data_IF_528678614222
#
_entry.id   IF_528678614222
#
_cell.length_a   1.000
_cell.length_b   1.000
_cell.length_c   1.000
_cell.angle_alpha   90.00
_cell.angle_beta   90.00
_cell.angle_gamma   90.00
#
_symmetry.space_group_name_H-M   'P 1'
#
loop_
_entity.id
_entity.type
_entity.pdbx_description
1 polymer ?
#
# COMPACT_ATOMS: atom_id res chain seq x y z
N UNK A 1 4.45 2.36 26.50
CA UNK A 1 3.56 0.80 26.22
C UNK A 1 4.63 -0.08 25.05
N UNK A 2 3.88 -1.15 25.02
CA UNK A 2 4.99 -2.30 24.58
C UNK A 2 3.71 -3.01 23.56
N UNK A 3 4.35 -2.75 22.16
CA UNK A 3 3.49 -3.53 21.21
C UNK A 3 4.26 -4.69 20.55
N UNK A 4 2.96 -5.48 20.01
CA UNK A 4 3.49 -6.81 20.06
C UNK A 4 2.77 -7.54 18.28
N UNK A 5 3.44 -8.33 18.13
CA UNK A 5 2.43 -8.80 16.98
C UNK A 5 0.98 -9.05 17.32
N UNK A 6 0.88 -10.17 18.40
CA UNK A 6 -0.37 -10.29 18.71
C UNK A 6 -0.23 -10.32 20.19
N UNK A 7 -1.20 -10.72 20.56
CA UNK A 7 -1.12 -10.95 22.29
C UNK A 7 -0.61 -12.06 22.72
N UNK A 8 0.10 -11.37 23.57
CA UNK A 8 1.67 -12.21 24.14
C UNK A 8 1.34 -12.67 25.64
N UNK A 9 0.96 -13.72 26.09
CA UNK A 9 0.40 -13.94 27.55
C UNK A 9 1.69 -13.82 28.43
N UNK A 10 3.04 -13.81 28.66
CA UNK A 10 4.06 -13.37 29.19
C UNK A 10 4.36 -12.52 28.85
N UNK A 11 3.95 -11.46 28.10
CA UNK A 11 4.30 -10.12 28.06
C UNK A 11 3.17 -9.23 28.81
N UNK A 12 1.65 -9.34 28.53
CA UNK A 12 0.65 -9.36 29.64
C UNK A 12 0.83 -9.38 31.21
N UNK A 13 0.92 -10.70 31.07
CA UNK A 13 1.12 -11.20 32.41
C UNK A 13 2.63 -9.78 33.35
N UNK A 14 3.75 -9.94 32.80
CA UNK A 14 4.71 -8.92 33.46
C UNK A 14 4.19 -7.86 32.99
N UNK A 15 3.68 -7.07 32.54
CA UNK A 15 3.24 -5.77 32.19
C UNK A 15 2.23 -5.30 33.39
N UNK A 16 1.12 -6.43 33.74
CA UNK A 16 0.15 -6.10 34.39
C UNK A 16 0.65 -5.64 35.79
N UNK A 17 2.09 -6.24 36.12
CA UNK A 17 2.23 -5.70 37.60
C UNK A 17 3.08 -4.38 37.24
N UNK A 18 3.36 -4.01 36.32
CA UNK A 18 3.96 -2.67 36.85
C UNK A 18 3.10 -1.34 36.37
N UNK A 19 3.32 -0.71 37.17
CA UNK A 19 2.22 0.70 36.74
C UNK A 19 2.52 1.20 35.50
N UNK A 20 1.14 2.12 34.98
CA UNK A 20 1.57 2.84 33.92
C UNK A 20 2.23 1.93 32.02
N UNK A 21 2.59 0.98 32.61
CA UNK A 21 2.95 0.07 31.19
C UNK A 21 1.47 -0.51 30.83
N UNK A 22 1.33 -0.16 29.00
CA UNK A 22 0.18 -1.03 28.04
C UNK A 22 0.85 -2.11 27.44
N UNK A 23 0.30 -2.93 27.29
CA UNK A 23 0.36 -3.79 26.10
C UNK A 23 -0.52 -3.68 25.23
N UNK A 24 -0.13 -3.87 23.94
CA UNK A 24 -1.47 -3.80 22.90
C UNK A 24 -0.60 -4.72 21.72
N UNK A 25 -1.46 -5.03 21.11
CA UNK A 25 -1.11 -5.74 19.77
C UNK A 25 -1.61 -5.38 18.68
N UNK A 26 -0.54 -4.94 18.01
CA UNK A 26 -0.14 -4.35 16.31
C UNK A 26 -1.45 -4.16 15.30
N UNK A 27 -2.35 -4.94 15.54
CA UNK A 27 -3.61 -5.07 14.74
C UNK A 27 -4.04 -3.81 15.41
N UNK A 28 -4.17 -3.77 16.78
CA UNK A 28 -5.17 -2.68 17.33
C UNK A 28 -4.67 -1.28 17.68
N UNK A 29 -3.35 -1.06 17.00
CA UNK A 29 -2.95 -0.55 17.51
C UNK A 29 -3.35 1.16 16.50
N UNK A 30 -3.73 2.23 17.31
CA UNK A 30 -4.06 3.25 16.60
C UNK A 30 -3.30 4.59 17.34
N UNK A 31 -3.24 5.48 15.81
CA UNK A 31 -2.60 6.84 16.18
C UNK A 31 -3.09 7.63 17.77
N UNK A 32 -3.89 7.98 18.08
CA UNK A 32 -4.03 8.27 19.26
C UNK A 32 -3.58 7.16 20.68
N UNK A 33 -3.41 5.96 20.60
CA UNK A 33 -2.99 5.60 21.55
C UNK A 33 -1.34 6.07 21.14
N UNK A 34 -0.77 5.77 20.24
CA UNK A 34 0.78 6.46 19.68
C UNK A 34 1.12 7.81 20.77
N UNK A 35 0.26 8.40 20.04
CA UNK A 35 0.62 10.15 20.19
C UNK A 35 0.08 10.50 21.72
N UNK A 36 -0.69 9.90 22.44
CA UNK A 36 -1.05 9.49 24.01
C UNK A 36 0.17 9.42 25.26
N UNK A 37 1.13 8.69 24.28
CA UNK A 37 2.57 8.36 25.14
C UNK A 37 3.85 8.42 24.90
N UNK A 38 4.23 8.97 25.91
CA UNK A 38 6.04 9.45 25.49
C UNK A 38 6.55 8.58 24.58
N UNK A 39 6.94 7.43 25.35
CA UNK A 39 7.50 6.09 24.61
C UNK A 39 6.76 4.89 24.17
N UNK A 40 6.96 4.60 23.37
CA UNK A 40 7.05 3.13 22.88
C UNK A 40 7.58 2.05 22.38
N UNK A 41 7.83 1.00 23.10
CA UNK A 41 8.50 -0.01 22.60
C UNK A 41 7.65 -1.53 21.48
N UNK A 42 7.96 -1.84 20.39
CA UNK A 42 7.93 -2.19 19.76
C UNK A 42 8.45 -3.00 19.21
N UNK A 43 7.92 -4.94 19.39
CA UNK A 43 8.78 -6.00 18.58
C UNK A 43 9.07 -6.21 17.43
N UNK A 44 10.49 -6.37 16.71
CA UNK A 44 10.67 -6.46 15.57
C UNK A 44 9.33 -7.11 14.77
N UNK A 45 9.32 -8.15 14.88
CA UNK A 45 7.94 -8.86 14.02
C UNK A 45 6.94 -7.59 14.25
N UNK A 46 6.30 -7.21 15.06
CA UNK A 46 5.01 -5.81 15.05
C UNK A 46 5.34 -4.75 14.04
N UNK A 47 6.51 -3.95 14.13
CA UNK A 47 7.59 -3.11 13.36
C UNK A 47 7.45 -3.83 11.94
N UNK A 48 7.77 -4.80 11.76
CA UNK A 48 7.40 -5.61 9.70
C UNK A 48 6.18 -5.40 9.82
N UNK A 49 5.23 -5.68 10.46
CA UNK A 49 3.94 -5.61 10.30
C UNK A 49 3.36 -4.54 9.73
N UNK A 50 3.65 -3.41 10.28
CA UNK A 50 3.36 -1.84 10.54
C UNK A 50 4.02 -1.24 9.17
N UNK A 51 5.40 -1.76 8.44
CA UNK A 51 5.66 -1.99 7.70
C UNK A 51 5.20 -2.65 6.34
N UNK A 52 4.59 -3.38 6.20
CA UNK A 52 3.98 -4.21 5.76
C UNK A 52 2.40 -3.69 5.17
N UNK A 53 1.62 -3.47 5.85
CA UNK A 53 0.36 -3.13 6.21
C UNK A 53 0.12 -2.02 6.04
N UNK A 54 0.50 -1.48 6.92
CA UNK A 54 0.06 0.45 7.40
C UNK A 54 0.89 1.65 6.29
N UNK A 55 1.77 0.85 6.18
CA UNK A 55 2.98 1.60 4.71
C UNK A 55 1.90 1.48 3.76
N UNK A 56 1.32 0.38 3.10
CA UNK A 56 0.60 -0.13 2.13
C UNK A 56 -1.17 0.48 1.78
N UNK A 57 -1.52 1.02 3.21
CA UNK A 57 -2.87 1.51 3.42
C UNK A 57 -2.79 3.26 2.51
N UNK A 58 -3.46 3.90 1.86
CA UNK A 58 -3.43 5.02 1.26
C UNK A 58 -3.98 5.87 2.34
N UNK A 59 -3.59 6.32 3.39
CA UNK A 59 -4.34 6.97 4.55
C UNK A 59 -4.92 8.23 4.56
N UNK A 60 -6.07 8.40 4.29
CA UNK A 60 -6.84 9.81 4.38
C UNK A 60 -7.58 10.05 2.93
N UNK A 61 -8.03 10.91 2.58
CA UNK A 61 -8.80 11.99 1.33
C UNK A 61 -7.62 11.51 0.25
N UNK A 62 -6.41 11.62 0.69
CA UNK A 62 -5.26 11.86 -0.41
C UNK A 62 -5.27 10.16 -1.06
N UNK A 63 -5.31 9.60 -0.93
CA UNK A 63 -4.85 7.71 -0.58
C UNK A 63 -6.39 7.18 -1.98
N UNK A 64 -7.42 7.55 -1.83
CA UNK A 64 -8.31 7.32 -2.56
C UNK A 64 -8.52 7.81 -4.08
N UNK A 65 -7.67 9.42 -3.69
CA UNK A 65 -7.34 10.09 -5.10
C UNK A 65 -6.26 9.42 -5.88
N UNK A 66 -5.52 8.69 -5.59
CA UNK A 66 -4.18 7.85 -6.05
C UNK A 66 -4.64 6.92 -6.76
N UNK A 67 -5.05 6.12 -5.61
CA UNK A 67 -5.80 4.41 -6.39
C UNK A 67 -6.57 4.84 -7.38
N UNK A 68 -7.67 5.66 -7.27
CA UNK A 68 -8.61 5.87 -8.85
C UNK A 68 -8.19 6.46 -9.56
N UNK A 69 -6.74 7.44 -9.40
CA UNK A 69 -5.77 8.39 -10.41
C UNK A 69 -5.01 7.44 -10.92
N UNK A 70 -4.34 5.91 -10.56
CA UNK A 70 -3.47 5.11 -10.89
C UNK A 70 -4.19 4.50 -11.93
N UNK A 71 -5.47 3.98 -11.03
CA UNK A 71 -6.70 3.23 -12.53
C UNK A 71 -6.74 4.23 -13.11
N UNK A 72 -7.20 5.29 -12.79
CA UNK A 72 -7.86 6.01 -14.60
C UNK A 72 -6.31 6.13 -16.07
N UNK A 73 -5.10 6.06 -15.09
CA UNK A 73 -4.32 6.63 -15.73
C UNK A 73 -3.86 5.26 -16.67
N UNK A 74 -4.05 3.94 -15.84
CA UNK A 74 -3.08 2.77 -16.59
C UNK A 74 -4.69 2.39 -17.81
N UNK A 75 -5.99 2.93 -17.24
CA UNK A 75 -6.92 2.75 -18.64
C UNK A 75 -6.68 3.45 -19.85
N UNK A 76 -5.97 4.68 -19.19
CA UNK A 76 -5.60 5.82 -20.62
C UNK A 76 -4.47 5.03 -21.45
N UNK A 77 -3.47 4.71 -20.77
CA UNK A 77 -2.30 4.08 -21.20
C UNK A 77 -2.78 3.14 -22.00
N UNK A 78 -3.96 2.39 -21.94
CA UNK A 78 -4.23 0.77 -22.54
C UNK A 78 -5.30 1.43 -23.78
N UNK A 79 -5.59 2.41 -23.54
CA UNK A 79 -6.76 2.99 -24.97
C UNK A 79 -5.56 3.44 -25.91
N UNK A 80 -4.57 4.16 -25.65
CA UNK A 80 -3.39 4.87 -26.25
C UNK A 80 -2.78 3.66 -27.19
N UNK A 81 -2.49 2.65 -26.00
CA UNK A 81 -1.54 1.29 -26.71
C UNK A 81 -2.94 0.78 -28.13
N UNK A 82 -3.79 0.70 -27.81
CA UNK A 82 -5.07 0.02 -28.51
C UNK A 82 -5.19 0.83 -29.66
N UNK A 83 -4.79 1.92 -29.47
CA UNK A 83 -5.24 2.70 -30.73
C UNK A 83 -4.24 3.14 -31.47
N UNK A 84 -2.89 3.15 -31.69
CA UNK A 84 -1.58 3.14 -32.02
C UNK A 84 -1.21 1.79 -32.68
N UNK A 85 -1.67 0.54 -32.30
CA UNK A 85 -1.73 -0.86 -32.82
C UNK A 85 -2.32 -0.85 -34.35
N UNK A 86 -3.33 -0.30 -34.88
CA UNK A 86 -4.47 -0.24 -35.67
C UNK A 86 -3.80 0.97 -36.52
N UNK A 87 -2.78 1.66 -36.09
CA UNK A 87 -2.09 2.38 -37.10
C UNK A 87 -0.98 1.59 -38.15
N UNK A 88 -0.74 1.14 -38.02
CA UNK A 88 0.68 0.29 -38.67
C UNK A 88 0.23 -0.86 -39.36
N UNK A 89 -0.63 -0.95 -40.39
CA UNK A 89 -1.35 -2.57 -40.91
C UNK A 89 -2.38 -1.84 -41.99
N UNK A 90 -1.73 -1.03 -42.99
CA UNK A 90 -2.18 -0.49 -44.40
C UNK A 90 -1.87 0.68 -44.98
N UNK A 91 -0.58 0.31 -45.73
CA UNK A 91 -0.04 1.21 -46.63
C UNK A 91 0.01 0.87 -47.92
N UNK A 92 -0.50 0.82 -48.97
CA UNK A 92 -0.30 0.85 -50.16
C UNK A 92 1.14 -0.23 -50.91
N UNK A 93 0.44 -1.04 -51.52
CA UNK A 93 0.76 -1.81 -52.41
C UNK A 93 -0.23 -1.85 -53.93
N UNK A 94 -0.58 -0.63 -54.59
CA UNK A 94 -0.98 -0.13 -55.32
C UNK A 94 -0.47 0.78 -56.67
N UNK A 95 -0.57 -0.01 -57.94
CA UNK A 95 0.43 0.44 -59.43
C UNK A 95 2.30 0.88 -59.40
N UNK A 96 2.91 -0.02 -59.83
CA UNK A 96 2.55 0.07 -61.49
C UNK A 96 4.36 -0.35 -62.19
N UNK A 97 4.23 -1.24 -63.43
CA UNK A 97 5.07 -0.65 -64.19
C UNK A 97 4.51 -1.61 -65.12
N UNK A 98 3.28 -1.42 -66.52
CA UNK A 98 3.84 -2.02 -68.10
C UNK A 98 4.65 -2.36 -68.86
N UNK A 99 4.53 -3.35 -69.89
CA UNK A 99 5.82 -3.73 -70.73
C UNK A 99 7.11 -4.06 -70.54
N UNK A 100 7.33 -5.35 -70.94
CA UNK A 100 7.85 -5.57 -72.19
C UNK A 100 7.22 -7.80 -72.60
#
# INVERSE_FOLDING_TARGET
MVVTKGTDRYVVQAASNIQKIWTLPVEQLNAQELLSKDLVIMTVEAARWVEGKLSSEPHGRRGLKMTVGLAAADFKSLEELASAETRHGTGRYAARRDEA
#
